data_IF_951448258218
#
_entry.id   IF_951448258218
#
_cell.length_a   1.000
_cell.length_b   1.000
_cell.length_c   1.000
_cell.angle_alpha   90.00
_cell.angle_beta   90.00
_cell.angle_gamma   90.00
#
_symmetry.space_group_name_H-M   'P 1'
#
loop_
_entity.id
_entity.type
_entity.pdbx_description
1 polymer ?
#
# COMPACT_ATOMS: atom_id res chain seq x y z
N UNK A 1 -15.79 -7.57 -4.60
CA UNK A 1 -15.07 -7.90 -5.31
C UNK A 1 -13.29 -8.11 -4.85
N UNK A 2 -12.27 -9.16 -5.14
CA UNK A 2 -11.35 -9.24 -4.59
C UNK A 2 -10.49 -8.23 -5.92
N UNK A 3 -9.86 -7.20 -5.83
CA UNK A 3 -9.65 -6.27 -6.63
C UNK A 3 -8.20 -6.42 -7.26
N UNK A 4 -7.69 -6.78 -7.85
CA UNK A 4 -6.33 -7.42 -8.32
C UNK A 4 -5.55 -6.22 -8.48
N UNK A 5 -5.35 -5.26 -8.88
CA UNK A 5 -5.25 -3.77 -8.61
C UNK A 5 -5.36 -2.62 -8.25
N UNK A 6 -4.87 -1.60 -8.14
CA UNK A 6 -5.71 0.04 -8.38
C UNK A 6 -6.67 -0.41 -9.64
N UNK A 7 -6.12 -0.28 -10.33
CA UNK A 7 -6.74 -0.22 -11.59
C UNK A 7 -8.41 -0.44 -11.82
N UNK A 8 -8.57 -2.19 -11.01
CA UNK A 8 -9.60 -3.00 -10.87
C UNK A 8 -10.45 -1.92 -9.70
N UNK A 9 -9.76 -1.37 -9.00
CA UNK A 9 -10.65 -0.92 -7.42
C UNK A 9 -10.96 0.62 -8.33
N UNK A 10 -10.42 1.66 -9.07
CA UNK A 10 -10.91 2.38 -10.03
C UNK A 10 -11.80 2.36 -10.38
N UNK A 11 -11.82 1.66 -11.39
CA UNK A 11 -12.93 1.03 -12.32
C UNK A 11 -14.02 1.09 -11.59
N UNK A 12 -14.34 -0.12 -10.44
CA UNK A 12 -15.69 -0.17 -9.88
C UNK A 12 -16.05 1.24 -9.13
N UNK A 13 -15.12 1.84 -8.58
CA UNK A 13 -15.12 3.07 -7.58
C UNK A 13 -16.04 3.88 -9.05
N UNK A 14 -15.40 4.18 -10.31
CA UNK A 14 -16.07 4.91 -11.30
C UNK A 14 -17.49 4.53 -11.85
N UNK A 15 -17.64 3.33 -11.89
CA UNK A 15 -19.07 2.40 -12.17
C UNK A 15 -19.91 2.89 -11.37
N UNK A 16 -19.86 2.93 -9.75
CA UNK A 16 -20.80 3.44 -8.94
C UNK A 16 -20.90 4.89 -8.40
N UNK A 17 -20.11 5.76 -9.35
CA UNK A 17 -20.28 7.03 -9.15
C UNK A 17 -19.31 7.97 -8.13
N UNK A 18 -18.30 6.88 -7.53
CA UNK A 18 -17.81 7.22 -6.70
C UNK A 18 -15.92 7.69 -6.78
N UNK A 19 -15.78 7.98 -7.83
CA UNK A 19 -14.60 8.24 -8.84
C UNK A 19 -14.90 9.42 -9.92
N UNK A 20 -13.87 10.55 -10.00
CA UNK A 20 -14.37 11.30 -11.58
C UNK A 20 -12.63 11.38 -11.59
N UNK A 21 -12.82 10.95 -13.10
CA UNK A 21 -11.14 11.53 -14.00
C UNK A 21 -11.39 12.74 -14.29
N UNK A 22 -10.11 13.52 -14.34
CA UNK A 22 -9.68 14.34 -14.51
C UNK A 22 -8.78 14.90 -15.81
N UNK A 23 -9.45 15.05 -16.82
CA UNK A 23 -8.74 14.58 -18.33
C UNK A 23 -7.72 15.97 -18.81
N UNK A 24 -8.05 17.24 -17.94
CA UNK A 24 -7.39 18.53 -18.02
C UNK A 24 -6.12 17.66 -17.66
N UNK A 25 -4.83 18.29 -18.20
CA UNK A 25 -3.73 18.22 -17.65
C UNK A 25 -3.40 19.51 -16.68
N UNK A 26 -2.86 18.68 -15.46
CA UNK A 26 -2.80 18.97 -14.28
C UNK A 26 -1.07 19.00 -13.56
N UNK A 27 -1.06 20.19 -13.34
CA UNK A 27 0.39 20.46 -12.58
C UNK A 27 0.64 19.81 -11.37
N UNK A 28 1.70 18.46 -11.24
CA UNK A 28 2.12 18.31 -9.93
C UNK A 28 2.47 19.26 -8.83
N UNK A 29 3.18 20.26 -9.24
CA UNK A 29 3.21 21.46 -8.12
C UNK A 29 2.55 21.86 -7.79
N UNK A 30 1.97 21.67 -6.83
CA UNK A 30 1.16 22.18 -5.79
C UNK A 30 -0.28 22.11 -6.09
N UNK A 31 -0.63 22.11 -7.72
CA UNK A 31 -2.01 21.90 -8.34
C UNK A 31 -2.83 20.80 -7.95
N UNK A 32 -2.16 19.67 -8.22
CA UNK A 32 -2.75 18.34 -7.61
C UNK A 32 -3.71 18.31 -5.94
N UNK A 33 -2.29 18.90 -5.35
CA UNK A 33 -2.50 18.83 -3.90
C UNK A 33 -3.17 19.80 -3.49
N UNK A 34 -4.16 20.66 -4.08
CA UNK A 34 -4.74 21.88 -3.83
C UNK A 34 -6.65 21.42 -4.45
N UNK A 35 -6.22 20.25 -5.87
CA UNK A 35 -7.16 19.94 -5.95
C UNK A 35 -8.14 19.04 -5.34
N UNK A 36 -6.98 18.23 -4.82
CA UNK A 36 -7.06 16.72 -3.50
C UNK A 36 -8.15 17.67 -1.87
N UNK A 37 -7.19 18.50 -1.78
CA UNK A 37 -7.43 19.25 -0.38
C UNK A 37 -8.93 19.31 -0.85
N UNK A 38 -9.18 20.24 -1.44
CA UNK A 38 -10.80 20.87 -1.86
C UNK A 38 -11.99 19.61 -1.98
N UNK A 39 -11.69 18.65 -2.80
CA UNK A 39 -12.70 17.33 -2.83
C UNK A 39 -12.66 16.72 -1.77
N UNK A 40 -11.04 16.53 -0.91
CA UNK A 40 -11.67 16.18 0.81
C UNK A 40 -12.55 16.69 1.64
N UNK A 41 -11.79 17.72 1.90
CA UNK A 41 -12.55 18.67 2.56
C UNK A 41 -14.17 18.63 2.02
N UNK A 42 -14.47 18.45 0.77
CA UNK A 42 -16.24 18.25 0.38
C UNK A 42 -16.96 16.60 1.00
N UNK A 43 -15.58 16.02 1.41
CA UNK A 43 -16.29 14.67 1.32
C UNK A 43 -16.59 14.21 -0.23
N UNK A 44 -15.87 14.45 -1.06
CA UNK A 44 -16.23 14.61 -2.39
C UNK A 44 -15.64 13.09 -3.19
N UNK A 45 -15.58 12.48 -4.59
CA UNK A 45 -15.24 11.08 -4.89
C UNK A 45 -13.37 11.27 -4.96
N UNK A 46 -13.06 9.75 -5.24
CA UNK A 46 -11.73 9.69 -5.26
C UNK A 46 -11.31 10.51 -7.44
N UNK A 47 -10.32 10.55 -6.84
CA UNK A 47 -10.13 11.23 -8.11
C UNK A 47 -9.07 10.70 -8.86
N UNK A 48 -9.09 10.72 -10.55
CA UNK A 48 -8.05 9.73 -11.37
C UNK A 48 -7.79 11.17 -12.17
N UNK A 49 -6.57 11.50 -11.68
CA UNK A 49 -5.86 12.62 -12.93
C UNK A 49 -5.29 11.61 -14.27
N UNK A 50 -5.56 11.92 -15.72
CA UNK A 50 -5.62 10.91 -16.62
C UNK A 50 -4.06 11.79 -17.13
N UNK A 51 -3.41 13.02 -17.12
CA UNK A 51 -2.99 13.46 -17.17
C UNK A 51 -1.89 14.41 -16.46
N UNK A 52 -1.08 14.15 -16.01
CA UNK A 52 0.07 14.66 -14.75
C UNK A 52 0.69 15.26 -15.89
N UNK A 53 1.32 16.47 -15.37
CA UNK A 53 1.97 17.81 -16.54
C UNK A 53 3.69 17.04 -15.97
N UNK A 54 4.60 16.35 -17.34
CA UNK A 54 6.06 16.12 -16.63
C UNK A 54 6.03 14.58 -16.93
N UNK A 55 5.03 13.83 -17.03
CA UNK A 55 5.12 12.15 -16.69
C UNK A 55 3.90 11.58 -17.84
N UNK A 56 4.28 10.58 -18.16
CA UNK A 56 3.21 9.31 -18.76
C UNK A 56 2.53 8.43 -18.00
N UNK A 57 2.57 8.69 -16.92
CA UNK A 57 1.65 8.04 -15.75
C UNK A 57 0.71 9.05 -15.26
N UNK A 58 -0.36 8.19 -14.98
CA UNK A 58 -1.75 8.44 -14.37
C UNK A 58 -1.17 8.53 -12.89
N UNK A 59 -2.60 9.32 -12.02
CA UNK A 59 -2.38 9.75 -11.00
C UNK A 59 -3.43 9.20 -10.64
N UNK A 60 -3.93 8.34 -9.07
CA UNK A 60 -5.09 8.37 -7.97
C UNK A 60 -4.96 9.09 -7.01
N UNK A 61 -6.04 9.57 -6.57
CA UNK A 61 -6.13 10.85 -5.12
C UNK A 61 -7.30 10.50 -4.69
N UNK A 62 -7.55 10.77 -3.25
CA UNK A 62 -8.64 10.32 -2.12
C UNK A 62 -9.39 8.91 -2.19
N UNK A 63 -9.03 7.70 -2.28
CA UNK A 63 -9.33 6.66 -2.54
C UNK A 63 -10.46 6.35 -1.14
N UNK A 64 -9.68 6.51 -0.29
CA UNK A 64 -9.59 6.49 1.03
C UNK A 64 -10.47 7.66 1.83
N UNK A 65 -10.43 8.57 1.02
CA UNK A 65 -10.88 10.42 1.65
C UNK A 65 -12.53 9.70 2.59
N UNK A 66 -13.02 8.97 2.47
CA UNK A 66 -14.37 8.38 3.08
C UNK A 66 -14.60 7.14 3.80
N UNK A 67 -15.04 7.04 4.82
CA UNK A 67 -15.44 5.83 5.27
C UNK A 67 -16.34 4.74 4.77
N UNK A 68 -17.32 5.87 4.39
CA UNK A 68 -18.76 4.96 3.00
C UNK A 68 -17.47 4.21 2.08
N UNK A 69 -16.80 5.04 1.15
CA UNK A 69 -15.85 4.59 0.26
C UNK A 69 -15.11 3.53 0.63
N UNK A 70 -14.14 3.54 1.95
CA UNK A 70 -13.29 2.94 1.96
C UNK A 70 -14.40 1.22 2.88
N UNK A 71 -15.81 1.75 2.97
CA UNK A 71 -16.53 -0.02 3.62
C UNK A 71 -16.61 0.07 1.99
N UNK A 72 -17.38 0.41 1.22
CA UNK A 72 -17.58 0.20 -0.17
C UNK A 72 -16.33 -0.82 -0.83
N UNK A 73 -15.22 -0.43 -0.42
CA UNK A 73 -14.05 -1.20 -1.35
C UNK A 73 -14.17 -2.58 -0.86
N UNK A 74 -13.91 -2.40 0.47
CA UNK A 74 -13.76 -3.82 1.35
C UNK A 74 -15.43 -4.55 1.65
N UNK A 75 -16.49 -4.09 1.00
CA UNK A 75 -18.09 -4.65 1.73
C UNK A 75 -17.66 -6.11 1.12
N UNK A 76 -16.65 -7.06 0.11
CA UNK A 76 -17.01 -8.02 0.40
C UNK A 76 -16.35 -9.03 1.14
N UNK A 77 -15.57 -8.51 1.68
CA UNK A 77 -14.46 -8.46 3.01
C UNK A 77 -14.66 -8.35 4.40
N UNK A 78 -15.19 -6.97 4.22
CA UNK A 78 -15.36 -6.44 5.62
C UNK A 78 -16.07 -7.08 6.76
N UNK A 79 -16.88 -8.29 6.33
CA UNK A 79 -17.73 -8.85 7.53
C UNK A 79 -17.21 -10.32 8.29
N UNK A 80 -16.08 -10.44 7.45
CA UNK A 80 -15.18 -11.38 7.46
C UNK A 80 -14.35 -10.75 8.58
N UNK A 81 -13.78 -9.60 8.23
CA UNK A 81 -12.64 -9.15 9.34
C UNK A 81 -12.58 -9.10 10.57
N UNK A 82 -14.07 -8.60 10.78
CA UNK A 82 -14.92 -8.42 12.00
C UNK A 82 -14.77 -9.07 12.48
N UNK A 83 -16.19 -10.55 11.57
CA UNK A 83 -15.45 -12.00 12.80
C UNK A 83 -14.11 -12.27 12.70
N UNK A 84 -12.91 -12.11 11.88
CA UNK A 84 -11.55 -12.77 12.16
C UNK A 84 -11.56 -12.04 13.76
N UNK A 85 -11.22 -10.45 13.72
CA UNK A 85 -10.58 -9.77 14.72
C UNK A 85 -11.81 -10.04 15.64
N UNK A 86 -13.20 -10.54 15.90
CA UNK A 86 -14.00 -10.86 17.36
C UNK A 86 -13.21 -12.50 17.78
N UNK A 87 -13.19 -13.65 16.49
CA UNK A 87 -12.56 -14.45 17.14
C UNK A 87 -11.19 -14.91 17.62
N UNK A 88 -10.06 -13.28 17.55
CA UNK A 88 -8.82 -13.27 18.38
C UNK A 88 -9.20 -12.85 19.67
N UNK A 89 -10.23 -11.91 19.59
CA UNK A 89 -10.41 -11.26 20.83
C UNK A 89 -11.30 -12.57 22.11
N UNK A 90 -11.90 -13.30 21.50
CA UNK A 90 -12.85 -14.58 22.11
C UNK A 90 -12.58 -15.90 21.69
N UNK A 91 -11.83 -16.44 21.76
CA UNK A 91 -11.02 -17.72 20.80
C UNK A 91 -12.71 -18.68 21.14
N UNK A 92 -13.27 -18.52 22.41
CA UNK A 92 -14.26 -19.38 22.34
C UNK A 92 -15.72 -19.33 21.51
N UNK A 93 -15.88 -18.12 21.24
CA UNK A 93 -16.73 -18.01 19.95
C UNK A 93 -16.50 -19.02 19.16
N UNK A 94 -15.17 -19.62 18.64
CA UNK A 94 -14.78 -20.03 17.65
C UNK A 94 -15.87 -21.78 17.86
N UNK A 95 -16.13 -21.91 19.32
CA UNK A 95 -16.58 -23.31 19.73
C UNK A 95 -18.08 -23.23 19.26
N UNK A 96 -18.73 -22.31 19.89
CA UNK A 96 -20.45 -21.88 19.81
C UNK A 96 -21.06 -21.96 17.82
N UNK A 97 -20.11 -21.57 17.03
CA UNK A 97 -20.61 -22.15 15.83
C UNK A 97 -20.15 -22.32 14.67
N UNK A 98 -19.74 -23.91 14.54
CA UNK A 98 -18.64 -24.55 14.04
C UNK A 98 -19.11 -24.43 12.77
N UNK A 99 -19.63 -24.27 12.12
CA UNK A 99 -20.75 -24.10 10.43
C UNK A 99 -20.69 -22.96 10.44
N UNK A 100 -20.49 -21.42 10.97
CA UNK A 100 -20.05 -20.14 10.78
C UNK A 100 -18.85 -20.31 10.62
N UNK A 101 -17.83 -21.47 10.71
CA UNK A 101 -16.09 -20.58 11.13
C UNK A 101 -15.67 -21.29 10.15
N UNK A 102 -16.18 -22.87 9.59
CA UNK A 102 -15.83 -23.28 8.47
C UNK A 102 -15.79 -22.00 6.87
N UNK A 103 -16.39 -21.18 6.36
CA UNK A 103 -15.98 -20.42 5.48
C UNK A 103 -15.28 -19.04 6.19
N UNK A 104 -14.78 -18.79 7.78
CA UNK A 104 -13.45 -18.55 8.01
C UNK A 104 -12.54 -19.18 7.59
N UNK A 105 -12.47 -20.62 8.12
CA UNK A 105 -11.19 -21.28 8.24
C UNK A 105 -10.94 -21.03 6.34
N UNK A 106 -11.69 -21.73 5.67
CA UNK A 106 -11.45 -21.46 4.11
C UNK A 106 -11.06 -20.34 3.81
N UNK A 107 -11.23 -19.03 4.13
CA UNK A 107 -10.90 -17.59 3.81
C UNK A 107 -9.62 -16.95 4.56
N UNK A 108 -8.92 -18.19 5.66
CA UNK A 108 -7.95 -18.14 6.18
C UNK A 108 -6.75 -18.58 5.31
N UNK A 109 -6.86 -19.72 4.44
CA UNK A 109 -6.39 -20.02 2.79
C UNK A 109 -5.72 -18.76 2.37
N UNK A 110 -6.29 -17.72 2.16
CA UNK A 110 -6.28 -16.72 1.72
C UNK A 110 -5.18 -15.43 2.75
N UNK A 111 -4.76 -15.90 3.42
CA UNK A 111 -4.24 -15.40 4.59
C UNK A 111 -2.60 -15.36 4.12
N UNK A 112 -2.09 -16.99 3.51
CA UNK A 112 -1.03 -16.87 3.21
C UNK A 112 -0.52 -16.54 2.17
N UNK A 113 0.41 -15.47 2.09
CA UNK A 113 1.04 -15.12 0.64
C UNK A 113 1.69 -16.37 -0.41
N UNK A 114 1.65 -15.89 -1.75
CA UNK A 114 1.97 -16.79 -2.57
C UNK A 114 2.94 -16.23 -3.50
N UNK A 115 3.50 -16.87 -4.03
CA UNK A 115 5.26 -16.48 -4.82
C UNK A 115 4.79 -16.52 -5.73
N UNK A 116 4.50 -15.52 -6.79
CA UNK A 116 4.66 -15.55 -8.51
C UNK A 116 5.88 -15.70 -9.35
N UNK A 117 5.71 -16.58 -10.35
CA UNK A 117 6.49 -16.98 -11.40
C UNK A 117 6.76 -15.81 -12.04
N UNK A 118 5.60 -15.13 -12.69
CA UNK A 118 4.96 -14.55 -13.91
C UNK A 118 5.19 -12.96 -13.51
N UNK A 119 6.19 -12.30 -13.72
CA UNK A 119 6.43 -10.88 -13.66
C UNK A 119 7.02 -10.36 -14.83
N UNK A 120 6.39 -9.20 -15.49
CA UNK A 120 6.77 -8.26 -16.67
C UNK A 120 7.23 -7.24 -15.87
N UNK A 121 8.16 -6.69 -15.70
CA UNK A 121 8.39 -4.94 -15.40
C UNK A 121 9.17 -4.31 -16.50
N UNK A 122 8.62 -2.54 -16.43
CA UNK A 122 9.92 -2.37 -17.09
C UNK A 122 10.53 -0.61 -15.90
N UNK A 123 12.11 -1.13 -16.69
CA UNK A 123 12.61 -0.06 -15.83
C UNK A 123 12.21 1.06 -15.61
N UNK A 124 12.32 1.96 -14.86
CA UNK A 124 11.98 3.50 -15.50
C UNK A 124 12.82 4.41 -14.28
N UNK A 125 12.68 5.97 -14.56
CA UNK A 125 13.82 6.63 -13.55
C UNK A 125 12.56 7.19 -12.92
N UNK A 126 13.26 7.58 -11.63
CA UNK A 126 12.74 8.17 -10.76
C UNK A 126 11.92 9.85 -11.22
N UNK A 127 12.65 10.45 -12.23
CA UNK A 127 12.25 11.76 -13.01
C UNK A 127 11.30 11.00 -13.64
N UNK A 128 10.68 10.15 -13.94
CA UNK A 128 9.66 9.43 -14.91
C UNK A 128 8.43 9.54 -14.39
N UNK A 129 8.42 9.65 -12.95
CA UNK A 129 7.34 9.44 -12.05
C UNK A 129 6.62 11.01 -11.67
N UNK A 130 5.25 10.78 -11.69
CA UNK A 130 4.69 11.85 -11.03
C UNK A 130 5.27 12.65 -9.77
N UNK A 131 6.01 14.07 -9.70
CA UNK A 131 6.81 14.68 -8.81
C UNK A 131 5.59 15.41 -7.92
N UNK A 132 5.54 14.93 -7.24
CA UNK A 132 4.05 15.60 -6.52
C UNK A 132 4.57 16.55 -5.61
N UNK A 133 4.74 17.97 -5.48
CA UNK A 133 4.39 18.50 -4.20
C UNK A 133 3.22 18.62 -3.59
N UNK A 134 3.13 18.69 -2.75
CA UNK A 134 1.96 19.27 -1.85
C UNK A 134 1.78 20.46 -0.85
N UNK A 135 2.74 20.48 -0.51
CA UNK A 135 2.99 22.14 0.33
C UNK A 135 3.86 23.59 -0.63
N UNK A 136 3.80 24.47 -0.69
CA UNK A 136 5.11 25.30 -1.07
C UNK A 136 6.13 25.14 -0.20
N UNK A 137 6.38 24.80 0.80
CA UNK A 137 7.58 24.45 2.00
C UNK A 137 8.10 23.15 1.79
N UNK A 138 7.86 22.36 1.38
CA UNK A 138 8.21 20.86 1.22
C UNK A 138 9.15 21.19 0.72
N UNK A 139 10.68 19.68 1.04
CA UNK A 139 11.44 20.14 0.87
C UNK A 139 11.89 19.56 -1.01
N UNK A 140 10.75 18.59 -1.57
CA UNK A 140 10.64 18.25 -2.85
C UNK A 140 9.47 17.43 -2.63
N UNK A 141 9.52 16.73 -4.16
CA UNK A 141 8.41 15.71 -4.64
C UNK A 141 8.34 14.59 -3.82
N UNK A 142 6.95 14.14 -3.19
CA UNK A 142 6.79 12.81 -2.25
C UNK A 142 5.84 12.15 -2.89
N UNK A 143 6.18 10.86 -2.54
CA UNK A 143 4.72 9.85 -2.48
C UNK A 143 4.50 9.80 -1.11
N UNK A 144 3.26 9.79 -1.04
CA UNK A 144 2.59 9.89 0.43
C UNK A 144 1.63 8.62 0.84
N UNK A 145 1.39 7.69 -0.10
CA UNK A 145 0.89 6.04 0.08
C UNK A 145 1.80 5.08 -0.44
N UNK A 146 3.02 5.11 -0.29
CA UNK A 146 3.90 4.13 -0.58
C UNK A 146 3.53 2.94 0.17
N UNK A 147 4.16 1.63 0.21
CA UNK A 147 3.86 0.66 0.70
C UNK A 147 5.55 0.38 0.68
N UNK A 148 5.91 -0.02 1.85
CA UNK A 148 7.42 -0.28 2.11
C UNK A 148 7.96 -1.39 2.64
N UNK A 149 8.13 -2.09 2.10
CA UNK A 149 9.37 -4.00 2.18
C UNK A 149 10.01 -3.89 2.71
N UNK A 150 10.67 -4.78 3.81
CA UNK A 150 11.91 -4.89 4.50
C UNK A 150 11.34 -6.35 5.40
N UNK A 151 12.72 -6.78 4.74
CA UNK A 151 13.08 -8.36 5.90
C UNK A 151 13.93 -8.52 6.99
N UNK A 152 13.53 -9.38 8.12
CA UNK A 152 14.41 -9.38 9.29
C UNK A 152 16.24 -9.62 8.65
N UNK A 153 17.28 -9.25 8.63
CA UNK A 153 18.30 -10.04 8.13
C UNK A 153 18.99 -11.32 8.58
N UNK A 154 18.15 -11.25 10.23
CA UNK A 154 18.45 -12.40 10.52
C UNK A 154 17.71 -13.90 10.69
N UNK A 155 16.63 -13.43 10.26
CA UNK A 155 15.60 -14.56 9.95
C UNK A 155 14.52 -13.70 8.81
N UNK A 156 15.73 -13.95 7.17
CA UNK A 156 14.66 -13.46 6.13
C UNK A 156 13.21 -14.27 5.85
N UNK A 157 12.47 -13.68 4.88
CA UNK A 157 11.44 -14.14 4.52
C UNK A 157 10.01 -13.60 4.59
N UNK A 158 9.20 -13.50 4.12
CA UNK A 158 8.09 -13.19 3.50
C UNK A 158 7.32 -13.20 4.92
N UNK A 159 6.92 -13.84 5.35
CA UNK A 159 6.30 -14.49 7.04
C UNK A 159 7.00 -13.63 8.26
N UNK A 160 8.29 -13.10 7.98
CA UNK A 160 8.99 -12.41 9.08
C UNK A 160 9.37 -10.98 8.66
N UNK A 161 8.44 -10.57 7.42
CA UNK A 161 8.95 -9.15 6.72
C UNK A 161 7.78 -7.99 7.69
N UNK A 162 7.79 -6.94 7.29
CA UNK A 162 7.57 -5.55 7.68
C UNK A 162 7.10 -5.17 6.65
N UNK A 163 5.57 -4.57 6.25
CA UNK A 163 5.09 -4.10 5.10
C UNK A 163 4.69 -2.75 5.85
N UNK A 164 5.00 -1.83 5.72
CA UNK A 164 4.87 -0.32 6.22
C UNK A 164 4.13 0.91 5.02
N UNK A 165 3.91 1.63 5.67
CA UNK A 165 3.39 3.28 5.21
C UNK A 165 4.43 4.06 5.63
N UNK A 166 5.40 4.72 4.57
CA UNK A 166 6.90 5.38 4.88
C UNK A 166 6.57 6.08 3.85
N UNK A 167 6.59 7.76 4.22
CA UNK A 167 6.44 8.77 3.51
C UNK A 167 8.42 8.64 2.70
N UNK A 168 7.78 8.83 0.94
CA UNK A 168 9.67 8.89 0.02
C UNK A 168 9.41 10.04 -0.66
N UNK A 169 10.48 10.95 -0.30
CA UNK A 169 10.81 11.96 -0.86
C UNK A 169 11.99 11.75 -2.11
N UNK A 170 11.11 12.27 -2.99
CA UNK A 170 12.07 11.74 -4.81
C UNK A 170 12.81 12.41 -4.78
N UNK A 171 12.88 13.62 -4.60
CA UNK A 171 13.48 15.47 -4.85
C UNK A 171 14.17 16.04 -3.80
N UNK A 172 14.48 16.85 -3.76
CA UNK A 172 15.50 17.67 -3.14
C UNK A 172 16.13 17.20 -2.06
N UNK A 173 16.91 18.29 -1.02
CA UNK A 173 18.24 17.56 -0.25
C UNK A 173 19.13 16.89 -0.75
N UNK A 174 19.65 17.42 -1.86
CA UNK A 174 20.97 17.60 -2.52
C UNK A 174 21.27 15.59 -2.44
N UNK A 175 19.95 14.68 -2.83
CA UNK A 175 20.06 13.58 -3.28
C UNK A 175 20.04 13.92 -4.48
N UNK A 176 21.06 12.84 -5.25
CA UNK A 176 21.36 12.28 -6.79
C UNK A 176 20.41 11.81 -7.34
N UNK A 177 19.73 13.07 -8.61
CA UNK A 177 18.83 12.66 -9.58
C UNK A 177 18.70 10.84 -9.99
N UNK A 178 17.63 10.56 -9.81
CA UNK A 178 17.33 9.32 -10.49
C UNK A 178 18.85 7.87 -9.81
N UNK A 179 19.16 8.25 -8.05
CA UNK A 179 19.95 7.56 -7.72
C UNK A 179 19.49 7.33 -6.29
N UNK A 180 19.26 8.32 -5.87
CA UNK A 180 18.88 9.13 -4.63
C UNK A 180 17.49 8.84 -3.93
N UNK A 181 16.89 8.60 -3.40
CA UNK A 181 15.40 9.23 -2.60
C UNK A 181 15.63 8.97 -0.86
N UNK A 182 15.00 9.87 -0.30
CA UNK A 182 14.58 9.81 1.26
C UNK A 182 13.41 9.00 1.73
N UNK A 183 13.78 8.04 2.33
CA UNK A 183 12.62 7.84 3.40
C UNK A 183 12.59 7.80 4.58
N UNK A 184 11.19 8.47 4.94
CA UNK A 184 10.92 8.50 6.09
C UNK A 184 10.37 7.86 7.20
N UNK A 185 11.07 7.49 8.19
CA UNK A 185 10.59 6.33 9.06
C UNK A 185 10.94 7.01 10.56
N UNK A 186 10.07 6.58 11.74
CA UNK A 186 10.35 6.24 13.16
C UNK A 186 11.26 5.12 13.53
N UNK A 187 11.78 5.14 14.27
CA UNK A 187 13.09 3.71 14.48
C UNK A 187 12.12 2.90 15.17
N UNK A 188 11.26 3.15 16.31
CA UNK A 188 10.40 2.15 17.24
C UNK A 188 9.43 1.33 16.11
N UNK A 189 9.32 1.69 14.40
CA UNK A 189 8.69 1.38 13.84
C UNK A 189 9.46 -0.28 13.38
N UNK A 190 8.25 -1.36 12.21
CA UNK A 190 9.11 -2.69 11.98
C UNK A 190 10.33 -2.55 11.35
N UNK A 191 10.07 -1.12 10.22
CA UNK A 191 11.31 -0.94 9.57
C UNK A 191 12.62 -0.42 10.19
N UNK A 192 12.40 0.27 11.27
CA UNK A 192 13.49 0.77 12.70
C UNK A 192 14.54 -0.84 13.01
N UNK A 193 13.44 -1.47 13.54
CA UNK A 193 13.85 -2.76 13.77
C UNK A 193 15.24 -3.37 12.82
N UNK A 194 14.26 -3.34 11.70
CA UNK A 194 15.34 -4.72 11.09
C UNK A 194 16.33 -3.76 10.09
N UNK A 195 16.30 -2.00 10.14
CA UNK A 195 17.77 -1.07 10.06
C UNK A 195 18.37 -1.09 11.39
N UNK A 196 18.40 -1.04 12.68
CA UNK A 196 19.00 -1.26 13.97
C UNK A 196 19.65 -2.84 13.49
N UNK A 197 18.88 -3.87 13.50
CA UNK A 197 19.68 -4.98 13.25
C UNK A 197 20.59 -5.35 11.90
N UNK A 198 20.38 -4.66 10.99
CA UNK A 198 21.39 -4.54 9.65
C UNK A 198 22.44 -3.54 10.04
N UNK A 199 22.39 -2.38 11.11
CA UNK A 199 23.54 -1.86 11.33
C UNK A 199 24.78 -2.25 12.44
N UNK A 200 24.12 -3.24 12.88
CA UNK A 200 24.77 -3.96 13.80
C UNK A 200 25.99 -4.92 13.02
N UNK A 201 24.98 -5.57 11.86
CA UNK A 201 26.10 -6.02 11.64
C UNK A 201 26.87 -5.35 10.53
N UNK A 202 26.79 -3.69 10.58
CA UNK A 202 27.49 -3.42 8.91
C UNK A 202 26.74 -3.48 7.80
N UNK A 203 25.92 -3.80 7.68
CA UNK A 203 25.06 -4.15 5.83
C UNK A 203 24.09 -3.03 5.94
N UNK A 204 23.60 -2.77 4.76
CA UNK A 204 22.66 -1.98 4.25
C UNK A 204 21.13 -2.69 4.45
N UNK A 205 20.36 -2.35 5.16
CA UNK A 205 19.12 -2.71 4.72
C UNK A 205 18.68 -2.69 3.42
N UNK A 206 18.11 -4.01 3.02
CA UNK A 206 17.26 -3.82 1.41
C UNK A 206 16.19 -3.25 1.77
N UNK A 207 15.64 -2.70 1.09
CA UNK A 207 13.54 -2.43 1.27
C UNK A 207 13.45 -2.46 -0.31
N UNK A 208 12.08 -2.94 -0.66
CA UNK A 208 11.40 -2.17 -1.39
C UNK A 208 10.22 -1.17 -1.16
N UNK A 209 10.22 -0.53 -2.53
CA UNK A 209 9.30 0.53 -2.08
C UNK A 209 8.30 0.17 -3.26
N UNK A 210 6.50 0.40 -2.97
CA UNK A 210 5.47 -0.30 -3.91
C UNK A 210 5.02 1.15 -4.25
N UNK A 211 4.05 1.78 -5.18
CA UNK A 211 3.36 2.47 -5.56
C UNK A 211 2.31 2.35 -5.77
N UNK A 212 0.58 2.35 -5.60
CA UNK A 212 -0.30 2.03 -6.28
C UNK A 212 -0.57 0.37 -5.67
N UNK A 213 -1.00 -0.92 -6.92
CA UNK A 213 -1.37 -1.79 -6.34
C UNK A 213 -2.64 -2.17 -5.87
N UNK A 214 -3.16 -3.85 -4.98
CA UNK A 214 -4.45 -3.46 -4.76
C UNK A 214 -4.53 -2.82 -3.57
N UNK A 215 -5.87 -2.11 -2.88
CA UNK A 215 -6.06 -1.20 -2.52
C UNK A 215 -6.04 -1.88 -0.83
N UNK A 216 -5.92 -3.33 -0.56
CA UNK A 216 -5.84 -4.13 0.83
C UNK A 216 -4.31 -3.74 0.79
N UNK A 217 -3.64 -3.94 0.36
CA UNK A 217 -1.90 -3.80 0.34
C UNK A 217 -1.71 -1.97 1.04
N UNK A 218 -2.39 -1.48 0.51
CA UNK A 218 -2.21 0.06 1.47
C UNK A 218 -2.80 -0.04 2.27
N UNK A 219 -3.70 -0.45 2.46
CA UNK A 219 -4.54 -0.34 4.10
C UNK A 219 -3.89 -1.47 4.70
N UNK A 220 -3.17 -2.60 4.43
CA UNK A 220 -2.79 -3.04 5.70
C UNK A 220 -1.10 -2.23 5.92
N UNK A 221 -0.72 -1.45 5.15
CA UNK A 221 0.58 -1.04 5.64
C UNK A 221 0.72 -0.23 6.49
N UNK A 222 -0.85 0.30 6.99
CA UNK A 222 -1.29 1.25 8.04
C UNK A 222 -1.81 0.74 9.45
N UNK A 223 -2.14 -0.45 8.95
CA UNK A 223 -3.13 -0.90 10.43
C UNK A 223 -1.91 -1.38 11.56
N UNK A 224 -2.34 -0.94 12.52
CA UNK A 224 -1.87 -1.63 13.83
C UNK A 224 -2.33 -2.85 13.88
N UNK A 225 -1.39 -3.68 13.15
CA UNK A 225 -1.57 -5.56 13.59
C UNK A 225 -0.76 -5.77 15.03
N UNK A 226 -2.03 -6.45 15.76
CA UNK A 226 -0.88 -7.44 16.61
C UNK A 226 0.38 -8.30 16.36
N UNK A 227 0.99 -8.38 17.56
CA UNK A 227 2.10 -9.07 17.39
C UNK A 227 1.94 -10.12 16.65
N UNK A 228 2.77 -10.87 15.73
CA UNK A 228 2.71 -11.98 15.07
C UNK A 228 1.76 -12.16 14.07
N UNK A 229 0.87 -11.08 13.29
CA UNK A 229 0.10 -10.70 12.61
C UNK A 229 1.12 -10.34 11.41
N UNK A 230 1.43 -11.22 10.01
CA UNK A 230 1.98 -9.95 9.01
C UNK A 230 1.20 -9.48 8.58
N UNK A 231 1.65 -8.17 7.88
CA UNK A 231 0.70 -7.20 6.86
C UNK A 231 0.09 -8.12 5.79
N UNK A 232 0.87 -8.77 4.84
CA UNK A 232 1.18 -9.65 4.03
C UNK A 232 -0.23 -10.39 4.25
N UNK A 233 -0.34 -11.01 5.61
CA UNK A 233 -1.13 -11.71 5.96
C UNK A 233 -2.46 -10.81 5.84
N UNK A 234 -2.23 -10.11 6.71
CA UNK A 234 -3.55 -9.31 6.55
C UNK A 234 -4.46 -8.93 5.25
N UNK A 235 -3.09 -8.15 4.52
CA UNK A 235 -3.69 -8.13 2.92
C UNK A 235 -4.17 -9.05 2.05
N UNK A 236 -4.45 -10.18 2.48
CA UNK A 236 -4.28 -11.20 2.04
C UNK A 236 -6.09 -11.98 2.27
N UNK A 237 -6.35 -11.47 3.85
CA UNK A 237 -7.61 -11.80 4.05
C UNK A 237 -8.23 -10.52 3.67
N UNK A 238 -8.20 -9.34 4.24
CA UNK A 238 -8.47 -7.99 3.99
C UNK A 238 -9.52 -8.08 1.83
N UNK A 239 -8.21 -8.38 1.28
CA UNK A 239 -8.35 -8.44 -0.28
C UNK A 239 -8.82 -9.58 -0.90
N UNK A 240 -9.39 -10.16 0.18
CA UNK A 240 -10.47 -11.58 -0.56
C UNK A 240 -9.38 -12.13 -1.56
N UNK A 241 -7.86 -12.27 -1.45
CA UNK A 241 -7.21 -12.94 -2.13
C UNK A 241 -5.34 -12.97 -1.93
N UNK A 242 -4.98 -13.59 -1.82
CA UNK A 242 -3.54 -14.28 -1.01
C UNK A 242 -2.83 -12.89 -1.84
N UNK A 243 -1.90 -12.38 -0.80
CA UNK A 243 -0.79 -11.58 -1.42
C UNK A 243 -0.04 -12.11 -2.37
N UNK A 244 0.34 -11.30 -3.70
CA UNK A 244 1.48 -12.01 -4.42
C UNK A 244 2.07 -11.03 -4.43
N UNK A 245 3.96 -12.22 -4.33
CA UNK A 245 4.75 -11.56 -4.63
C UNK A 245 5.65 -12.23 -5.57
N UNK A 246 6.75 -11.45 -5.44
CA UNK A 246 8.14 -11.90 -6.76
C UNK A 246 9.11 -11.28 -6.12
N UNK A 247 10.47 -11.99 -6.71
CA UNK A 247 11.54 -11.27 -6.32
C UNK A 247 12.15 -11.53 -7.82
N UNK A 248 13.25 -10.37 -7.63
CA UNK A 248 13.83 -10.04 -9.65
C UNK A 248 14.95 -10.86 -8.87
N UNK A 249 15.95 -10.79 -10.30
CA UNK A 249 16.75 -11.51 -10.87
C UNK A 249 18.35 -10.97 -9.10
N UNK A 250 17.75 -9.88 -8.75
CA UNK A 250 18.72 -9.17 -7.51
C UNK A 250 18.55 -9.55 -6.13
N UNK A 251 17.56 -10.49 -5.70
CA UNK A 251 16.69 -10.89 -5.02
C UNK A 251 15.70 -9.75 -4.00
N UNK A 252 15.31 -8.62 -4.78
CA UNK A 252 14.53 -7.69 -4.41
C UNK A 252 13.13 -7.68 -4.75
N UNK A 253 12.12 -7.96 -3.30
CA UNK A 253 10.90 -8.27 -3.51
C UNK A 253 10.04 -7.46 -4.36
N UNK A 254 9.11 -7.70 -5.25
CA UNK A 254 8.23 -7.21 -6.14
C UNK A 254 6.41 -7.49 -5.24
N UNK A 255 5.48 -6.84 -5.99
CA UNK A 255 4.73 -6.99 -5.34
C UNK A 255 3.44 -6.77 -6.84
#
# INVERSE_FOLDING_TARGET
MAYSSLEACLIDLEKNGQLIRVKEEVDPYLEMAAIHLRVHEAKGPALLFERVKGTRYRAASNIFGTLERSRFIFRDTYALVQQLIELKNDPLKALKNPFRNIKTGLAALKALPKKSNSHSFEEIRISDLPLIHHWPMDGGAFVTLPQVYSEDINHPGIMQSNLGMYRIQLTGNDYIPNKEIGLHYQLHRGIGIHQTLANNKGLPLKVSCFAGGPPAHTLSAVMPLPEGISEMTFAGVLGGRRFRYAYDSNGNALS
#
